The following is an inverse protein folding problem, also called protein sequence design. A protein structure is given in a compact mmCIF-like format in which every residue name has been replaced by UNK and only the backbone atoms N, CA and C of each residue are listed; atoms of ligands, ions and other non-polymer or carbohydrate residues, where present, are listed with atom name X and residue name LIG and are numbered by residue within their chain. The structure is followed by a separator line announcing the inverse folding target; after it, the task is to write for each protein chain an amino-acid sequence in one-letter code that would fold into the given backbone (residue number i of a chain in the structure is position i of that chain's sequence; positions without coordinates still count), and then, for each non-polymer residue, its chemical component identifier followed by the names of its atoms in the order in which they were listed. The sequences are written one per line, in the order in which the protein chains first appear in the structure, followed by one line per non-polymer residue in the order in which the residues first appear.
data_IF_903325067365
#
_entry.id   IF_903325067365
#
_cell.length_a   1.000
_cell.length_b   1.000
_cell.length_c   1.000
_cell.angle_alpha   90.00
_cell.angle_beta   90.00
_cell.angle_gamma   90.00
#
_symmetry.space_group_name_H-M   'P 1'
#
loop_
_entity.id
_entity.type
_entity.pdbx_description
1 polymer ?
#
# COMPACT_ATOMS: atom_id res chain seq x y z
N UNK A 1 -8.58 -7.95 20.92
CA UNK A 1 -8.59 -7.67 19.79
C UNK A 1 -7.01 -7.23 19.48
N UNK A 2 -6.24 -7.73 18.88
CA UNK A 2 -4.80 -7.42 18.24
C UNK A 2 -4.90 -6.51 17.46
N UNK A 3 -4.48 -5.01 17.11
CA UNK A 3 -4.91 -4.20 15.81
C UNK A 3 -3.77 -4.29 15.11
N UNK A 4 -3.43 -4.12 14.03
CA UNK A 4 -2.23 -4.43 13.03
C UNK A 4 -1.50 -2.92 12.68
N UNK A 5 -2.05 -1.89 13.14
CA UNK A 5 -1.59 -0.47 12.74
C UNK A 5 -2.57 0.50 13.45
N UNK A 6 -2.22 1.75 14.02
CA UNK A 6 -2.35 2.91 14.77
C UNK A 6 -4.12 3.03 13.70
N UNK A 7 -3.71 3.16 12.30
CA UNK A 7 -4.98 3.18 12.00
C UNK A 7 -5.97 2.22 11.88
N UNK A 8 -5.69 1.07 12.00
CA UNK A 8 -6.51 0.11 12.08
C UNK A 8 -7.23 0.53 13.58
N UNK A 9 -6.79 0.62 14.64
CA UNK A 9 -7.41 1.06 15.57
C UNK A 9 -8.35 2.00 16.09
N UNK A 10 -7.82 3.21 15.28
CA UNK A 10 -8.67 4.51 14.90
C UNK A 10 -10.14 4.01 14.47
N UNK A 11 -9.57 3.28 13.52
CA UNK A 11 -11.18 2.64 12.56
C UNK A 11 -11.98 2.11 13.28
N UNK A 12 -11.19 1.26 14.05
CA UNK A 12 -12.10 0.21 14.58
C UNK A 12 -12.92 1.02 15.61
N UNK A 13 -12.10 2.13 16.83
CA UNK A 13 -12.79 2.76 17.51
C UNK A 13 -13.81 3.97 17.06
N UNK A 14 -14.22 4.31 15.85
CA UNK A 14 -14.77 5.44 15.19
C UNK A 14 -14.49 6.54 14.86
N UNK A 15 -13.49 6.68 15.32
CA UNK A 15 -12.34 8.13 15.26
C UNK A 15 -12.51 8.45 14.06
N UNK A 16 -12.63 9.73 13.51
CA UNK A 16 -12.61 10.51 12.46
C UNK A 16 -11.07 10.42 11.87
N UNK A 17 -10.51 10.07 10.71
CA UNK A 17 -9.31 9.83 10.40
C UNK A 17 -9.12 10.90 9.33
N UNK A 18 -8.16 11.20 9.28
CA UNK A 18 -7.12 11.94 8.35
C UNK A 18 -6.11 11.49 7.78
N UNK A 19 -5.91 11.20 6.23
CA UNK A 19 -4.65 10.36 5.85
C UNK A 19 -4.49 11.55 4.89
N UNK A 20 -3.03 11.77 5.06
CA UNK A 20 -2.83 12.32 3.59
C UNK A 20 -1.87 11.51 2.62
N UNK A 21 -1.65 12.08 1.52
CA UNK A 21 -0.72 11.39 0.20
C UNK A 21 0.63 11.56 -0.10
N UNK A 22 1.72 11.16 -0.32
CA UNK A 22 2.82 11.50 -0.99
C UNK A 22 3.08 10.98 -2.65
N UNK A 23 4.01 11.64 -2.82
CA UNK A 23 4.61 10.19 -4.20
C UNK A 23 6.26 9.84 -3.42
N UNK A 24 6.90 9.27 -3.41
CA UNK A 24 8.18 9.14 -3.32
C UNK A 24 9.09 9.51 -4.24
N UNK A 25 10.31 10.17 -3.74
CA UNK A 25 10.89 11.19 -4.24
C UNK A 25 12.14 10.50 -5.61
N UNK A 26 11.92 11.02 -6.71
CA UNK A 26 13.13 10.92 -7.60
C UNK A 26 14.49 10.48 -7.08
N UNK A 27 14.91 9.81 -6.06
CA UNK A 27 15.97 10.18 -5.29
C UNK A 27 16.45 8.80 -4.77
N UNK A 28 17.52 8.16 -4.73
CA UNK A 28 18.35 7.08 -4.08
C UNK A 28 18.59 7.48 -2.43
N UNK A 29 18.25 8.20 -1.90
CA UNK A 29 18.52 8.66 -0.30
C UNK A 29 17.26 8.64 0.36
N UNK A 30 16.85 8.13 1.99
CA UNK A 30 15.87 8.31 2.68
C UNK A 30 15.26 9.92 3.02
N UNK A 31 16.61 10.53 3.21
CA UNK A 31 16.56 11.93 3.94
C UNK A 31 15.25 12.84 3.00
N UNK A 32 15.80 13.02 1.60
CA UNK A 32 14.66 13.30 0.36
C UNK A 32 13.33 13.16 0.66
N UNK A 33 12.69 11.63 1.07
CA UNK A 33 11.69 11.11 1.78
C UNK A 33 11.09 11.60 3.10
N UNK A 34 11.79 11.75 4.11
CA UNK A 34 11.53 12.03 5.27
C UNK A 34 11.47 14.04 5.45
N UNK A 35 12.18 14.34 4.74
CA UNK A 35 12.22 16.06 4.61
C UNK A 35 10.93 16.26 4.15
N UNK A 36 10.54 15.64 3.09
CA UNK A 36 8.79 15.79 2.50
C UNK A 36 7.81 14.89 3.31
N UNK A 37 8.21 14.40 4.06
CA UNK A 37 7.06 13.56 5.14
C UNK A 37 7.25 14.69 6.19
N UNK A 38 8.05 15.11 6.74
CA UNK A 38 7.75 15.37 8.37
C UNK A 38 6.85 16.47 8.61
N UNK A 39 6.88 17.42 7.53
CA UNK A 39 5.37 18.60 7.88
C UNK A 39 4.28 17.85 8.21
N UNK A 40 3.93 16.40 8.02
CA UNK A 40 2.82 15.85 7.58
C UNK A 40 2.38 14.82 8.80
N UNK A 41 3.85 14.72 9.28
CA UNK A 41 3.46 13.78 10.86
C UNK A 41 2.99 13.55 11.74
N UNK A 42 2.80 15.08 12.49
CA UNK A 42 1.77 15.56 13.03
C UNK A 42 0.14 15.97 12.84
N UNK A 43 -0.18 16.06 11.68
CA UNK A 43 -1.17 16.09 11.65
C UNK A 43 -2.19 15.38 10.42
N UNK A 44 -1.43 14.05 10.02
CA UNK A 44 -2.48 13.45 9.31
C UNK A 44 -1.90 11.92 10.23
N UNK A 45 -3.21 10.88 10.20
CA UNK A 45 -2.71 9.80 11.05
C UNK A 45 -2.29 8.82 10.24
N UNK A 46 -2.44 9.17 8.98
CA UNK A 46 -1.64 7.73 7.99
C UNK A 46 -1.05 8.39 7.10
N UNK A 47 -0.18 7.98 6.11
CA UNK A 47 0.64 8.47 5.11
C UNK A 47 0.43 7.47 3.77
N UNK A 48 -0.72 7.95 2.84
CA UNK A 48 -0.68 7.23 1.62
C UNK A 48 0.34 6.94 0.59
N UNK A 49 1.50 6.25 0.34
CA UNK A 49 2.52 6.23 -0.42
C UNK A 49 2.11 5.37 -2.03
N UNK A 50 1.97 6.53 -2.69
CA UNK A 50 1.96 6.16 -4.00
C UNK A 50 2.96 5.02 -4.50
N UNK A 51 2.31 4.39 -5.55
CA UNK A 51 3.14 3.22 -6.27
C UNK A 51 3.26 3.70 -8.03
N UNK A 52 4.14 4.37 -8.43
CA UNK A 52 4.58 4.83 -9.50
C UNK A 52 3.59 5.43 -10.04
N UNK A 53 2.98 6.69 -9.88
CA UNK A 53 1.34 7.50 -9.96
C UNK A 53 2.15 8.39 -11.60
N UNK A 54 0.99 7.84 -12.39
CA UNK A 54 1.06 8.66 -14.34
C UNK A 54 2.55 7.38 -14.89
N UNK A 55 2.35 6.25 -14.37
CA UNK A 55 3.50 5.18 -14.74
C UNK A 55 4.72 6.23 -15.22
N UNK A 56 5.27 6.28 -13.70
CA UNK A 56 6.61 7.02 -14.23
C UNK A 56 7.34 6.20 -12.92
N UNK A 57 8.45 6.20 -12.88
CA UNK A 57 9.53 6.05 -11.99
C UNK A 57 9.41 6.71 -10.66
N UNK A 58 9.59 6.09 -9.72
CA UNK A 58 9.73 6.94 -8.34
C UNK A 58 10.54 5.90 -7.37
N UNK A 59 11.24 6.16 -6.16
CA UNK A 59 11.85 5.35 -5.48
C UNK A 59 10.18 4.31 -4.98
N UNK A 60 10.59 3.07 -4.80
CA UNK A 60 9.98 1.87 -4.46
C UNK A 60 8.75 2.24 -3.67
N UNK A 61 7.30 2.31 -3.82
CA UNK A 61 6.48 2.66 -3.05
C UNK A 61 6.41 1.57 -1.70
N UNK A 62 6.92 0.14 -1.73
CA UNK A 62 7.42 -0.42 -0.75
C UNK A 62 8.48 -0.12 0.22
N UNK A 63 9.89 -0.06 -0.45
CA UNK A 63 11.07 0.78 0.30
C UNK A 63 10.71 2.21 0.70
N UNK A 64 9.53 2.80 0.19
CA UNK A 64 9.62 4.17 0.56
C UNK A 64 8.43 4.22 1.84
N UNK A 65 7.35 3.00 2.65
CA UNK A 65 6.31 2.76 3.49
C UNK A 65 6.99 2.05 4.68
N UNK A 66 8.11 1.30 4.37
CA UNK A 66 8.95 0.55 4.89
C UNK A 66 10.14 1.81 5.98
N UNK A 67 10.81 2.74 4.98
CA UNK A 67 11.15 4.02 5.89
C UNK A 67 10.01 4.39 6.45
N UNK A 68 9.06 4.71 6.12
CA UNK A 68 7.80 5.39 7.33
C UNK A 68 8.09 4.96 8.19
N UNK A 69 7.29 4.08 8.20
CA UNK A 69 7.22 2.54 9.26
C UNK A 69 8.83 2.72 10.12
N UNK A 70 9.42 2.73 9.84
CA UNK A 70 11.08 3.04 10.59
C UNK A 70 11.08 3.75 11.71
N UNK A 71 10.21 5.13 11.18
CA UNK A 71 10.47 6.65 11.71
C UNK A 71 9.64 6.46 11.86
N UNK A 72 8.17 6.20 12.86
CA UNK A 72 7.00 6.23 13.78
C UNK A 72 6.10 6.39 12.91
N UNK A 73 5.87 6.93 11.26
CA UNK A 73 5.03 7.44 10.54
C UNK A 73 3.94 6.02 10.04
N UNK A 74 2.55 6.00 10.29
CA UNK A 74 1.78 4.73 10.03
C UNK A 74 1.40 5.26 8.20
N UNK A 75 2.28 3.99 7.61
CA UNK A 75 2.31 4.02 6.23
C UNK A 75 0.64 3.41 5.48
N UNK A 76 0.43 3.82 4.42
CA UNK A 76 -0.88 2.78 3.33
C UNK A 76 -0.11 2.91 2.22
N UNK A 77 0.42 1.43 2.32
CA UNK A 77 1.29 1.19 1.23
C UNK A 77 0.18 1.14 -0.39
N UNK A 78 0.45 1.66 -1.01
CA UNK A 78 -0.47 1.59 -2.61
C UNK A 78 0.62 0.81 -3.18
N UNK A 79 -0.41 -0.38 -3.74
CA UNK A 79 0.18 -1.53 -4.44
C UNK A 79 -0.59 -1.90 -5.57
N UNK A 80 0.47 -1.68 -6.68
CA UNK A 80 -0.55 -1.68 -8.24
C UNK A 80 0.18 -3.23 -8.62
N UNK A 81 -0.54 -3.79 -9.75
CA UNK A 81 -0.68 -5.07 -10.20
C UNK A 81 -0.14 -4.96 -11.73
N UNK A 82 0.30 -3.33 -12.16
CA UNK A 82 0.80 -3.06 -13.26
C UNK A 82 2.41 -3.81 -13.51
N UNK A 83 3.02 -3.47 -12.71
CA UNK A 83 3.96 -3.75 -12.88
C UNK A 83 5.01 -5.07 -12.31
N UNK A 84 3.98 -5.88 -11.78
CA UNK A 84 4.39 -7.03 -10.68
C UNK A 84 3.85 -8.12 -11.04
N UNK A 85 4.39 -9.41 -11.17
CA UNK A 85 3.60 -10.58 -11.45
C UNK A 85 2.87 -10.76 -10.01
N UNK A 86 2.22 -12.28 -9.65
CA UNK A 86 2.11 -12.70 -8.65
C UNK A 86 2.51 -13.02 -7.68
N UNK A 87 3.60 -13.64 -8.17
CA UNK A 87 4.68 -14.05 -7.11
C UNK A 87 5.70 -12.81 -6.36
N UNK A 88 5.45 -11.73 -7.14
CA UNK A 88 6.34 -10.47 -6.89
C UNK A 88 5.04 -9.99 -5.81
N UNK A 89 3.99 -10.06 -6.00
CA UNK A 89 3.49 -8.99 -4.93
C UNK A 89 2.91 -9.90 -3.70
N UNK A 90 2.95 -10.97 -4.04
CA UNK A 90 2.53 -12.21 -2.89
C UNK A 90 3.55 -12.07 -1.96
N UNK A 91 5.45 -11.90 -2.25
CA UNK A 91 6.40 -11.34 -1.88
C UNK A 91 6.17 -10.33 -1.01
N UNK A 92 5.78 -9.33 -1.61
CA UNK A 92 5.89 -8.12 -1.60
C UNK A 92 4.84 -8.13 0.08
N UNK A 93 3.87 -7.93 -0.30
CA UNK A 93 2.97 -8.44 0.82
C UNK A 93 3.21 -9.09 1.84
N UNK A 94 4.03 -10.31 2.36
CA UNK A 94 4.97 -11.10 3.17
C UNK A 94 5.92 -10.09 3.84
N UNK A 95 6.32 -9.49 3.05
CA UNK A 95 8.00 -8.75 3.37
C UNK A 95 7.41 -7.13 4.05
N UNK A 96 6.33 -6.67 3.45
CA UNK A 96 5.59 -5.24 3.87
C UNK A 96 5.52 -5.46 5.16
N UNK A 97 4.63 -6.95 5.55
CA UNK A 97 4.23 -7.35 7.00
C UNK A 97 5.07 -7.32 7.84
N UNK A 98 6.25 -8.07 7.45
CA UNK A 98 7.42 -8.15 8.43
C UNK A 98 8.43 -7.01 8.65
N UNK A 99 7.93 -5.99 7.89
CA UNK A 99 8.69 -5.16 8.28
C UNK A 99 7.78 -3.70 8.33
N UNK A 100 6.75 -4.00 9.26
CA UNK A 100 5.71 -3.13 9.80
C UNK A 100 5.16 -2.08 8.66
N UNK A 101 4.95 -2.53 7.81
CA UNK A 101 3.69 -1.80 6.92
C UNK A 101 2.44 -3.11 6.67
N UNK A 102 1.43 -2.23 7.55
CA UNK A 102 0.49 -3.43 7.51
C UNK A 102 -0.82 -2.88 6.86
N UNK A 103 -0.81 -1.14 6.39
CA UNK A 103 -2.22 -1.08 5.65
C UNK A 103 -2.05 -0.86 4.19
N UNK A 104 -2.59 -1.86 3.15
CA UNK A 104 -2.53 -1.62 2.13
C UNK A 104 -3.68 -1.37 1.29
N UNK A 105 -3.06 -0.80 0.08
CA UNK A 105 -4.34 -0.08 -0.85
C UNK A 105 -3.51 -1.44 -2.37
N UNK A 106 -4.89 -1.80 -2.81
CA UNK A 106 -4.17 -2.71 -3.77
C UNK A 106 -5.32 -1.79 -5.24
N UNK A 107 -4.63 -1.58 -6.03
CA UNK A 107 -4.89 -0.71 -7.30
C UNK A 107 -4.27 -1.54 -8.82
N UNK A 108 -5.19 -0.96 -9.67
CA UNK A 108 -4.40 -1.81 -10.80
C UNK A 108 -3.40 -0.68 -11.35
N UNK A 109 -2.83 0.28 -11.22
CA UNK A 109 -2.22 1.45 -11.73
C UNK A 109 -2.51 1.96 -13.27
N UNK A 110 -1.53 3.26 -14.04
CA UNK A 110 -1.91 4.03 -14.47
C UNK A 110 -1.27 2.93 -15.84
N UNK A 111 -2.12 3.40 -16.85
CA UNK A 111 -0.65 2.51 -18.29
C UNK A 111 -0.03 2.90 -18.63
N UNK A 112 0.89 2.24 -18.54
CA UNK A 112 2.25 2.58 -19.18
C UNK A 112 2.38 3.61 -20.53
N UNK A 113 1.28 4.05 -21.32
CA UNK A 113 1.34 4.54 -22.21
C UNK A 113 1.47 6.16 -22.28
N UNK A 114 0.88 6.22 -20.83
CA UNK A 114 0.57 7.37 -20.03
C UNK A 114 1.87 8.14 -19.45
N UNK A 115 2.95 7.41 -19.29
CA UNK A 115 4.16 7.74 -18.88
C UNK A 115 5.48 7.99 -19.46
N UNK A 116 6.89 7.88 -18.63
CA UNK A 116 7.96 8.41 -19.17
C UNK A 116 8.95 7.00 -20.17
N UNK A 117 8.10 5.97 -20.18
CA UNK A 117 8.53 5.00 -20.47
C UNK A 117 7.55 4.18 -21.34
N UNK A 118 6.77 4.49 -22.57
CA UNK A 118 5.57 4.23 -23.34
C UNK A 118 5.66 2.72 -24.01
N UNK A 119 6.55 2.09 -23.81
CA UNK A 119 7.26 0.73 -24.53
C UNK A 119 6.99 -0.39 -23.23
N UNK A 120 7.13 0.28 -21.72
CA UNK A 120 6.93 -0.65 -21.02
C UNK A 120 5.77 -1.69 -20.92
N UNK A 121 6.25 -2.94 -20.67
CA UNK A 121 4.90 -3.88 -20.48
C UNK A 121 4.33 -4.27 -19.07
N UNK A 122 3.20 -4.04 -19.00
CA UNK A 122 2.68 -4.72 -17.93
C UNK A 122 2.67 -5.91 -17.79
N UNK A 123 2.85 -6.25 -16.35
CA UNK A 123 2.22 -7.66 -15.93
C UNK A 123 1.30 -8.14 -16.06
N UNK A 124 0.16 -7.69 -16.14
CA UNK A 124 -1.03 -8.09 -16.08
C UNK A 124 -1.44 -9.50 -15.68
N UNK A 125 -0.56 -10.21 -14.56
CA UNK A 125 -1.35 -11.24 -14.12
C UNK A 125 -2.41 -11.58 -13.20
N UNK A 126 -2.33 -10.32 -12.33
CA UNK A 126 -3.86 -10.45 -12.03
C UNK A 126 -4.23 -9.40 -11.95
N UNK A 127 -5.66 -9.05 -11.48
CA UNK A 127 -5.88 -7.64 -11.51
C UNK A 127 -5.93 -6.85 -9.87
N UNK A 128 -6.59 -5.92 -9.82
CA UNK A 128 -6.65 -5.53 -8.04
C UNK A 128 -7.63 -6.46 -7.23
N UNK A 129 -8.84 -6.42 -7.75
CA UNK A 129 -9.51 -7.42 -6.75
C UNK A 129 -9.26 -8.97 -6.91
N UNK A 130 -8.35 -9.80 -7.45
CA UNK A 130 -7.82 -10.51 -7.15
C UNK A 130 -6.39 -10.76 -6.52
N UNK A 131 -5.42 -9.66 -6.51
CA UNK A 131 -4.79 -9.47 -5.37
C UNK A 131 -5.34 -8.87 -3.93
N UNK A 132 -6.57 -8.51 -3.62
CA UNK A 132 -6.98 -8.24 -2.55
C UNK A 132 -7.77 -9.60 -1.53
N UNK A 133 -8.18 -10.68 -2.54
CA UNK A 133 -8.81 -11.47 -2.44
C UNK A 133 -7.59 -12.61 -1.65
N UNK A 134 -6.57 -12.71 -2.82
CA UNK A 134 -5.03 -13.06 -2.10
C UNK A 134 -4.72 -12.38 -0.86
N UNK A 135 -4.36 -11.43 -0.70
CA UNK A 135 -4.09 -10.93 0.60
C UNK A 135 -4.78 -11.22 1.48
N UNK A 136 -6.17 -11.40 1.42
CA UNK A 136 -7.18 -12.30 2.59
C UNK A 136 -7.48 -13.62 2.76
N UNK A 137 -6.59 -14.09 1.64
CA UNK A 137 -6.58 -15.33 2.20
C UNK A 137 -5.09 -15.80 2.99
N UNK A 138 -3.90 -15.22 2.47
CA UNK A 138 -2.51 -15.13 2.85
C UNK A 138 -2.57 -14.74 4.72
N UNK A 139 -3.72 -13.88 5.06
CA UNK A 139 -4.11 -13.25 5.95
C UNK A 139 -4.78 -14.05 6.94
N UNK A 140 -5.74 -14.72 6.53
CA UNK A 140 -7.25 -15.28 7.18
C UNK A 140 -6.76 -16.57 7.08
N UNK A 141 -6.64 -16.98 6.39
CA UNK A 141 -6.56 -18.57 5.97
C UNK A 141 -5.03 -19.35 5.77
N UNK A 142 -4.17 -18.33 6.08
CA UNK A 142 -2.40 -18.75 6.49
C UNK A 142 -1.90 -19.38 5.10
N UNK A 143 -2.52 -19.19 3.91
CA UNK A 143 -2.06 -19.67 2.74
C UNK A 143 -1.86 -18.89 1.63
N UNK A 144 -0.69 -19.02 0.74
CA UNK A 144 -0.76 -18.70 -0.31
C UNK A 144 -1.85 -19.34 -1.49
N UNK A 145 -2.16 -18.58 -2.80
CA UNK A 145 -3.02 -19.19 -3.42
C UNK A 145 -2.86 -20.65 -3.69
N UNK A 146 -1.30 -21.33 -3.96
CA UNK A 146 -1.25 -22.33 -4.40
C UNK A 146 -1.72 -23.69 -3.31
N UNK A 147 -2.07 -23.00 -2.53
CA UNK A 147 -2.75 -23.65 -1.17
C UNK A 147 -1.16 -24.45 -0.19
N UNK A 148 0.05 -23.84 -0.32
CA UNK A 148 1.29 -23.78 0.48
C UNK A 148 1.23 -23.26 1.85
N UNK A 149 1.69 -23.38 2.88
CA UNK A 149 0.91 -22.46 4.33
C UNK A 149 2.04 -21.55 4.34
N UNK A 150 1.43 -20.65 4.97
CA UNK A 150 2.71 -18.96 5.65
C UNK A 150 2.93 -19.37 6.64
N UNK A 151 3.38 -19.02 7.76
CA UNK A 151 3.56 -19.03 9.31
C UNK A 151 4.76 -18.76 9.38
N UNK A 152 4.61 -17.65 10.09
CA UNK A 152 3.42 -16.70 10.52
C UNK A 152 2.66 -16.17 9.44
N UNK A 153 1.22 -16.00 9.54
CA UNK A 153 0.56 -15.49 8.31
C UNK A 153 1.31 -13.95 8.48
N UNK A 154 0.86 -13.15 7.07
CA UNK A 154 1.17 -11.37 7.20
C UNK A 154 -0.17 -10.72 7.85
N UNK A 155 0.08 -9.58 8.72
CA UNK A 155 -0.35 -9.08 9.43
C UNK A 155 -0.94 -7.99 8.45
N UNK A 156 -2.21 -7.63 7.78
CA UNK A 156 -2.89 -6.75 6.81
C UNK A 156 -4.10 -6.18 7.25
N UNK A 157 -4.33 -4.90 6.86
CA UNK A 157 -5.26 -3.89 6.84
C UNK A 157 -5.73 -3.97 5.58
N UNK A 158 -7.24 -5.01 5.03
CA UNK A 158 -7.35 -4.54 3.74
C UNK A 158 -8.64 -4.13 3.49
N UNK A 159 -9.80 -4.49 4.58
CA UNK A 159 -11.36 -4.69 4.81
C UNK A 159 -11.65 -3.12 5.14
N UNK A 160 -11.11 -2.51 5.75
CA UNK A 160 -11.04 -0.97 6.27
C UNK A 160 -10.77 -0.05 5.14
N UNK A 161 -10.09 -0.37 4.60
CA UNK A 161 -9.05 0.61 2.99
C UNK A 161 -10.57 0.30 2.00
N UNK A 162 -11.11 -0.90 1.98
CA UNK A 162 -12.74 -0.84 1.38
C UNK A 162 -13.48 0.47 1.34
N UNK A 163 -13.66 0.94 2.91
CA UNK A 163 -14.71 1.79 3.38
C UNK A 163 -13.80 2.93 3.16
N UNK A 164 -12.43 3.50 2.93
CA UNK A 164 -12.38 5.03 2.75
C UNK A 164 -12.64 5.14 1.43
N UNK A 165 -12.27 3.97 0.15
CA UNK A 165 -12.78 4.04 -1.06
C UNK A 165 -13.91 4.25 -1.17
N UNK A 166 -15.02 3.58 -0.43
CA UNK A 166 -16.26 4.46 -0.79
C UNK A 166 -16.83 6.00 -0.70
N UNK A 167 -15.77 6.61 0.58
CA UNK A 167 -16.41 7.55 1.62
C UNK A 167 -15.62 8.24 0.01
N UNK A 168 -14.71 8.82 -0.28
CA UNK A 168 -14.11 9.53 -1.25
C UNK A 168 -14.48 8.86 -2.78
N UNK A 169 -15.15 8.60 -2.64
CA UNK A 169 -16.43 8.34 -3.87
C UNK A 169 -17.55 9.23 -3.64
N UNK A 170 -17.96 9.20 -2.44
CA UNK A 170 -19.01 10.63 -2.07
C UNK A 170 -18.13 11.97 -2.46
N UNK A 171 -17.07 12.28 -2.21
CA UNK A 171 -16.82 13.42 -1.88
C UNK A 171 -16.64 13.96 -3.15
N UNK A 172 -16.30 13.00 -4.45
CA UNK A 172 -16.29 13.47 -5.67
C UNK A 172 -17.69 13.98 -6.55
N UNK A 173 -18.35 13.92 -5.72
CA UNK A 173 -19.69 14.26 -5.82
C UNK A 173 -20.98 15.61 -5.41
N UNK A 174 -19.68 16.74 -5.38
CA UNK A 174 -19.84 18.22 -4.91
C UNK A 174 -19.44 18.98 -5.52
#
# INVERSE_FOLDING_TARGET
MEFQSPLHKKLHDGVFVFTAETTPPDASNKETLLNKINPLKDVADAINVTDSPGAKVHMSALTAAIILAQNDIDPILQLTVRDRNRLALQGDLGGASALGVHNILCLSGDDPKVGDQPETKSAKDIDSTTLVTTANMMRKDKKFPSGRVIDPAPKLLLEELKFLQKENQVQKRF
#
